data_IF_510326036163
#
_entry.id   IF_510326036163
#
_cell.length_a   1.000
_cell.length_b   1.000
_cell.length_c   1.000
_cell.angle_alpha   90.00
_cell.angle_beta   90.00
_cell.angle_gamma   90.00
#
_symmetry.space_group_name_H-M   'P 1'
#
loop_
_entity.id
_entity.type
_entity.pdbx_description
1 polymer ?
#
# COMPACT_ATOMS: atom_id res chain seq x y z
N UNK A 1 -13.63 3.17 10.34
CA UNK A 1 -13.06 2.03 10.60
C UNK A 1 -11.30 2.42 10.26
N UNK A 2 -10.78 1.46 10.60
CA UNK A 2 -9.27 1.07 10.23
C UNK A 2 -9.44 0.27 8.86
N UNK A 3 -8.31 0.89 7.89
CA UNK A 3 -7.91 -0.08 6.76
C UNK A 3 -6.44 0.11 6.15
N UNK A 4 -6.05 -1.22 5.76
CA UNK A 4 -4.88 -1.52 4.89
C UNK A 4 -4.65 -0.51 4.00
N UNK A 5 -3.73 0.16 3.51
CA UNK A 5 -3.90 0.91 2.49
C UNK A 5 -2.46 0.18 1.75
N UNK A 6 -1.94 0.18 0.60
CA UNK A 6 -0.67 -0.36 0.03
C UNK A 6 -0.08 0.53 -0.17
N UNK A 7 0.95 0.88 -1.01
CA UNK A 7 2.25 1.78 -1.53
C UNK A 7 1.47 2.32 -2.75
N UNK A 8 0.69 1.44 -3.66
CA UNK A 8 0.38 2.15 -4.84
C UNK A 8 -0.62 3.08 -4.70
N UNK A 9 -1.75 2.66 -3.85
CA UNK A 9 -2.94 3.49 -3.24
C UNK A 9 -2.08 4.98 -2.66
N UNK A 10 -1.01 5.36 -2.01
CA UNK A 10 0.07 6.72 -1.63
C UNK A 10 0.03 7.21 -3.02
N UNK A 11 0.66 6.29 -3.76
CA UNK A 11 1.28 6.86 -4.87
C UNK A 11 0.58 7.66 -5.68
N UNK A 12 -0.36 6.98 -6.05
CA UNK A 12 -1.74 7.55 -6.62
C UNK A 12 -2.02 8.78 -6.44
N UNK A 13 -2.27 8.97 -5.16
CA UNK A 13 -2.77 10.00 -4.55
C UNK A 13 -1.89 11.08 -4.63
N UNK A 14 -0.80 10.86 -4.15
CA UNK A 14 0.25 11.98 -4.60
C UNK A 14 0.97 12.43 -5.89
N UNK A 15 0.97 11.70 -6.69
CA UNK A 15 0.89 12.06 -8.26
C UNK A 15 -0.13 12.26 -9.33
N UNK A 16 -1.32 12.44 -8.10
CA UNK A 16 -2.92 12.85 -9.20
C UNK A 16 -3.03 11.88 -10.35
N UNK A 17 -2.97 10.94 -9.89
CA UNK A 17 -3.45 9.69 -10.72
C UNK A 17 -4.99 9.49 -11.07
N UNK A 18 -5.31 8.74 -11.83
CA UNK A 18 -6.84 9.07 -11.87
C UNK A 18 -7.72 8.83 -10.71
N UNK A 19 -7.54 7.83 -10.39
CA UNK A 19 -8.00 6.83 -9.07
C UNK A 19 -8.08 7.76 -7.86
N UNK A 20 -6.98 8.63 -7.89
CA UNK A 20 -7.00 9.51 -6.64
C UNK A 20 -8.65 10.25 -5.99
N UNK A 21 -9.11 10.93 -6.62
CA UNK A 21 -10.32 11.24 -6.05
C UNK A 21 -11.18 10.19 -5.48
N UNK A 22 -11.24 9.23 -5.92
CA UNK A 22 -12.21 7.39 -5.57
C UNK A 22 -11.32 6.80 -4.15
N UNK A 23 -10.12 6.68 -4.62
CA UNK A 23 -9.28 6.86 -3.28
C UNK A 23 -9.46 7.57 -2.21
N UNK A 24 -9.66 8.96 -2.08
CA UNK A 24 -9.68 10.05 -1.17
C UNK A 24 -11.52 9.40 -0.99
N UNK A 25 -12.60 9.62 -1.61
CA UNK A 25 -13.79 9.60 -1.26
C UNK A 25 -14.14 8.36 -0.07
N UNK A 26 -13.19 6.90 -0.60
CA UNK A 26 -13.65 5.61 -0.25
C UNK A 26 -12.73 5.46 1.70
N UNK A 27 -11.58 6.67 1.54
CA UNK A 27 -10.76 6.41 2.49
C UNK A 27 -11.12 7.84 4.00
N UNK A 28 -12.00 9.02 3.42
CA UNK A 28 -12.86 9.55 3.88
C UNK A 28 -13.28 9.16 5.15
N UNK A 29 -13.34 9.28 6.53
CA UNK A 29 -13.58 9.23 7.83
C UNK A 29 -12.94 7.93 7.81
N UNK A 30 -12.14 7.21 7.57
CA UNK A 30 -11.15 6.29 7.80
C UNK A 30 -9.78 6.21 8.24
N UNK A 31 -9.49 5.54 8.96
CA UNK A 31 -7.90 5.45 9.76
C UNK A 31 -7.05 4.66 8.90
N UNK A 32 -6.63 5.03 8.22
CA UNK A 32 -5.34 4.08 7.58
C UNK A 32 -3.97 3.20 8.53
N UNK A 33 -3.87 2.29 8.29
CA UNK A 33 -3.03 1.41 8.42
C UNK A 33 -2.09 0.67 7.39
N UNK A 34 -0.60 1.15 7.46
CA UNK A 34 0.35 -0.19 6.79
C UNK A 34 1.83 -0.77 7.73
N UNK A 35 2.41 -1.70 7.27
CA UNK A 35 3.15 -2.11 7.90
C UNK A 35 4.69 -1.04 7.76
N UNK A 36 5.40 -0.71 8.21
CA UNK A 36 6.42 -0.10 9.11
C UNK A 36 7.30 0.14 7.45
N UNK A 37 6.78 -0.88 7.03
CA UNK A 37 8.19 -1.09 5.40
C UNK A 37 7.29 -0.06 4.33
N UNK A 38 6.23 0.91 4.58
CA UNK A 38 5.82 1.62 3.77
C UNK A 38 6.48 2.78 3.27
N UNK A 39 7.35 3.28 3.72
CA UNK A 39 8.34 4.74 3.77
C UNK A 39 9.22 4.31 2.82
N UNK A 40 10.26 2.42 3.17
CA UNK A 40 11.20 1.93 2.11
C UNK A 40 10.13 1.83 0.98
N UNK A 41 9.20 0.89 0.77
CA UNK A 41 8.49 0.88 -0.67
C UNK A 41 8.39 2.06 -1.62
N UNK A 42 7.77 3.06 -0.74
CA UNK A 42 7.64 4.25 -1.34
C UNK A 42 8.94 4.62 -2.03
N UNK A 43 9.84 5.14 -1.23
CA UNK A 43 11.15 5.35 -1.84
C UNK A 43 11.98 4.48 -2.79
N UNK A 44 11.33 2.99 -2.74
CA UNK A 44 11.89 2.25 -3.83
C UNK A 44 11.39 2.55 -5.38
N UNK A 45 9.82 2.87 -5.12
CA UNK A 45 9.31 3.23 -6.20
C UNK A 45 9.18 4.54 -6.80
N UNK A 46 9.30 5.60 -5.98
CA UNK A 46 10.25 6.58 -6.48
C UNK A 46 11.42 6.97 -7.43
N UNK A 47 12.30 6.07 -6.63
CA UNK A 47 13.68 5.62 -7.45
C UNK A 47 13.59 4.87 -8.59
N UNK A 48 12.21 3.70 -8.79
CA UNK A 48 12.03 3.04 -9.78
C UNK A 48 11.53 4.13 -11.08
N UNK A 49 11.04 4.88 -10.75
CA UNK A 49 10.20 5.64 -11.42
C UNK A 49 11.06 7.02 -12.20
N UNK A 50 11.84 7.51 -11.20
CA UNK A 50 13.15 7.99 -12.05
C UNK A 50 13.98 7.93 -12.95
N UNK A 51 14.24 6.22 -12.17
CA UNK A 51 15.31 5.39 -13.24
C UNK A 51 14.20 5.61 -14.68
N UNK A 52 13.07 5.21 -14.50
CA UNK A 52 12.32 5.18 -15.59
C UNK A 52 11.95 6.32 -16.72
N UNK A 53 12.15 7.54 -15.94
CA UNK A 53 11.86 8.67 -17.09
C UNK A 53 10.85 8.84 -16.17
N UNK A 54 9.66 8.64 -15.50
CA UNK A 54 8.65 8.98 -15.11
C UNK A 54 8.60 10.04 -14.21
N UNK A 55 9.84 10.28 -13.61
CA UNK A 55 9.91 11.42 -12.56
C UNK A 55 11.18 12.17 -12.79
N UNK A 56 11.24 13.54 -12.85
CA UNK A 56 12.36 14.34 -12.37
C UNK A 56 12.80 13.81 -11.18
N UNK A 57 14.35 14.68 -10.87
CA UNK A 57 14.79 14.49 -9.71
C UNK A 57 13.98 15.30 -8.72
N UNK A 58 13.34 16.84 -8.91
CA UNK A 58 12.69 17.60 -8.56
C UNK A 58 11.62 17.17 -7.44
N UNK A 59 11.06 16.25 -9.29
CA UNK A 59 9.64 15.78 -8.46
C UNK A 59 9.29 14.51 -7.71
N UNK A 60 10.58 13.86 -7.28
CA UNK A 60 10.95 12.75 -6.61
C UNK A 60 11.16 13.70 -5.10
N UNK A 61 11.26 14.29 -4.44
CA UNK A 61 11.33 14.94 -3.31
C UNK A 61 9.89 15.74 -3.10
N UNK A 62 9.19 16.27 -4.01
CA UNK A 62 7.89 16.82 -3.96
C UNK A 62 6.67 15.40 -3.89
N UNK A 63 6.71 14.50 -4.64
CA UNK A 63 5.94 13.28 -4.46
C UNK A 63 6.16 12.67 -2.57
N UNK A 64 7.54 12.54 -2.54
CA UNK A 64 7.76 12.51 -1.18
C UNK A 64 7.03 13.40 -0.04
N UNK A 65 7.28 14.16 0.05
CA UNK A 65 6.50 15.58 0.91
C UNK A 65 5.06 15.20 0.58
N UNK A 66 4.32 14.83 -0.53
CA UNK A 66 2.84 14.99 -0.52
C UNK A 66 2.27 13.62 0.37
N UNK A 67 2.93 12.55 0.25
CA UNK A 67 2.79 11.37 0.76
C UNK A 67 3.02 11.46 2.11
N UNK A 68 4.06 12.25 2.58
CA UNK A 68 3.89 12.27 4.38
C UNK A 68 3.06 12.90 4.89
N UNK A 69 2.58 13.78 3.79
CA UNK A 69 0.59 14.40 4.70
C UNK A 69 -0.32 13.62 4.77
N UNK A 70 -0.68 12.54 3.72
CA UNK A 70 -1.75 11.35 4.27
C UNK A 70 -1.28 10.70 5.54
N UNK A 71 -1.82 10.44 6.49
CA UNK A 71 -2.01 10.07 7.57
C UNK A 71 -2.15 9.04 7.52
N UNK A 72 -1.22 7.77 8.47
CA UNK A 72 -1.43 6.47 8.08
C UNK A 72 -0.91 6.19 9.52
N UNK A 73 -1.06 4.98 10.18
CA UNK A 73 -0.77 4.56 11.83
C UNK A 73 -0.17 3.09 10.90
N UNK A 74 1.51 3.24 11.13
CA UNK A 74 2.30 2.20 10.53
C UNK A 74 2.24 0.47 11.55
N UNK A 75 2.48 -0.15 11.70
CA UNK A 75 2.51 -0.88 12.21
C UNK A 75 3.64 -2.60 12.01
N UNK A 76 4.26 -2.92 13.05
CA UNK A 76 5.19 -4.32 12.48
C UNK A 76 4.66 -5.14 12.11
N UNK A 77 5.38 -5.61 10.92
CA UNK A 77 4.83 -6.79 10.11
C UNK A 77 5.64 -8.07 11.35
N UNK A 78 4.52 -9.45 10.84
CA UNK A 78 4.92 -10.76 11.07
C UNK A 78 5.91 -11.15 10.55
N UNK A 79 7.40 -11.15 10.25
CA UNK A 79 8.08 -11.84 9.48
C UNK A 79 7.93 -13.20 9.20
N UNK A 80 7.55 -14.10 9.75
CA UNK A 80 7.50 -15.44 9.84
C UNK A 80 5.90 -15.82 9.18
N UNK A 81 5.16 -15.18 9.56
CA UNK A 81 3.40 -15.23 8.71
C UNK A 81 3.81 -14.54 7.36
N UNK A 82 4.18 -13.44 7.06
CA UNK A 82 4.76 -12.98 5.80
C UNK A 82 5.59 -14.04 5.11
N UNK A 83 6.61 -14.39 5.22
CA UNK A 83 7.33 -15.40 4.49
C UNK A 83 6.40 -16.73 4.40
N UNK A 84 5.57 -17.35 5.03
CA UNK A 84 4.28 -18.07 5.20
C UNK A 84 3.60 -17.79 3.50
N UNK A 85 3.15 -16.58 3.67
CA UNK A 85 1.91 -16.33 2.58
C UNK A 85 3.36 -16.18 1.03
N UNK A 86 4.26 -15.78 1.49
CA UNK A 86 5.49 -16.06 0.41
C UNK A 86 5.15 -17.11 -0.36
N UNK A 87 5.44 -18.03 0.45
CA UNK A 87 5.28 -19.64 -0.08
C UNK A 87 4.25 -19.76 -0.78
N UNK A 88 2.85 -19.67 -0.03
CA UNK A 88 2.02 -20.30 0.04
C UNK A 88 1.57 -19.21 -1.66
N UNK A 89 1.30 -17.90 -1.81
CA UNK A 89 0.87 -17.64 -3.01
C UNK A 89 1.93 -17.22 -4.15
N UNK A 90 3.09 -17.48 -3.81
CA UNK A 90 4.65 -17.25 -4.45
C UNK A 90 4.58 -15.49 -5.10
N UNK A 91 4.15 -14.88 -3.76
CA UNK A 91 4.42 -13.26 -4.16
C UNK A 91 5.96 -12.84 -3.48
N UNK A 92 5.90 -11.41 -3.71
CA UNK A 92 7.01 -11.17 -2.67
C UNK A 92 6.94 -10.79 -1.39
N UNK A 93 7.79 -10.48 -0.44
CA UNK A 93 7.56 -10.08 0.69
C UNK A 93 6.92 -8.77 0.79
N UNK A 94 7.20 -7.76 0.08
CA UNK A 94 6.13 -6.37 0.27
C UNK A 94 4.82 -6.60 0.13
N UNK A 95 4.54 -7.16 -0.43
CA UNK A 95 3.13 -7.63 -0.72
C UNK A 95 2.15 -8.16 0.31
N UNK A 96 3.19 -9.24 0.81
CA UNK A 96 2.77 -10.48 1.71
C UNK A 96 3.09 -9.59 3.22
N UNK A 97 3.45 -8.34 3.62
CA UNK A 97 3.74 -7.35 4.54
C UNK A 97 2.20 -6.94 4.74
N UNK A 98 1.95 -6.48 3.77
CA UNK A 98 0.12 -5.93 3.47
C UNK A 98 -1.00 -6.79 4.21
N UNK A 99 -0.81 -7.79 3.41
CA UNK A 99 -1.74 -9.08 3.63
C UNK A 99 -1.67 -9.45 4.88
N UNK A 100 -0.57 -9.24 5.73
CA UNK A 100 0.00 -10.10 6.72
C UNK A 100 -1.03 -8.88 8.00
N UNK A 101 -0.32 -7.64 7.63
CA UNK A 101 -1.06 -6.64 8.09
C UNK A 101 -2.85 -6.00 8.39
N UNK A 102 -2.90 -6.79 7.04
CA UNK A 102 -4.82 -6.85 6.76
C UNK A 102 -5.23 -8.18 7.49
N UNK A 103 -4.33 -9.19 7.32
CA UNK A 103 -4.92 -10.47 7.93
C UNK A 103 -4.77 -10.26 9.46
N UNK A 104 -4.00 -9.86 10.59
CA UNK A 104 -3.94 -9.72 11.80
C UNK A 104 -4.58 -8.75 12.55
N UNK A 105 -4.61 -7.28 11.78
CA UNK A 105 -5.91 -6.56 12.22
C UNK A 105 -7.07 -7.08 11.89
N UNK A 106 -7.40 -7.90 10.93
CA UNK A 106 -8.82 -8.04 10.47
C UNK A 106 -9.40 -7.07 10.29
N UNK A 107 -8.40 -6.15 8.95
CA UNK A 107 -8.98 -4.63 8.50
C UNK A 107 -9.56 -5.00 7.03
N UNK A 108 -9.82 -4.34 6.43
CA UNK A 108 -10.28 -4.15 5.06
C UNK A 108 -8.63 -3.79 4.12
N UNK A 109 -8.75 -4.50 2.79
CA UNK A 109 -7.87 -4.35 2.06
C UNK A 109 -7.94 -3.14 1.08
N UNK A 110 -7.29 -2.32 1.38
CA UNK A 110 -7.12 -1.15 0.09
C UNK A 110 -6.04 -1.30 -1.02
N UNK A 111 -6.22 -1.60 -2.16
CA UNK A 111 -5.04 -1.32 -3.14
C UNK A 111 -5.40 -1.50 -4.51
N UNK A 112 -4.81 -0.92 -5.55
CA UNK A 112 -4.73 -0.68 -6.89
C UNK A 112 -4.17 -2.29 -7.73
N UNK A 113 -3.69 -2.94 -6.99
CA UNK A 113 -2.72 -4.30 -7.20
C UNK A 113 -3.80 -5.67 -7.48
N UNK A 114 -3.89 -6.03 -8.51
CA UNK A 114 -4.82 -6.68 -8.86
C UNK A 114 -4.90 -8.69 -8.28
N UNK A 115 -3.04 -8.77 -8.10
CA UNK A 115 -2.69 -9.98 -7.87
C UNK A 115 -2.71 -10.01 -6.20
N UNK A 116 -2.50 -8.76 -5.62
CA UNK A 116 -2.71 -8.90 -3.74
C UNK A 116 -4.06 -9.02 -3.62
N UNK A 117 -5.00 -8.59 -4.25
CA UNK A 117 -6.73 -8.54 -4.33
C UNK A 117 -6.76 -10.02 -4.24
N UNK A 118 -6.25 -10.69 -5.46
CA UNK A 118 -6.65 -12.43 -5.00
C UNK A 118 -6.13 -12.55 -4.29
N UNK A 119 -4.99 -12.61 -3.48
CA UNK A 119 -4.32 -13.42 -2.26
C UNK A 119 -5.36 -13.15 -1.06
N UNK A 120 -5.65 -11.42 -0.88
CA UNK A 120 -6.71 -10.97 0.04
C UNK A 120 -7.79 -11.84 0.04
N UNK A 121 -8.67 -12.34 -0.79
CA UNK A 121 -9.77 -12.69 -1.66
C UNK A 121 -9.51 -14.29 -0.63
N UNK A 122 -8.42 -15.06 -1.22
CA UNK A 122 -7.95 -16.49 -0.62
C UNK A 122 -7.94 -16.46 0.75
N UNK A 123 -7.71 -15.13 1.28
CA UNK A 123 -7.40 -15.10 2.99
C UNK A 123 -8.64 -15.15 3.75
N UNK A 124 -9.46 -14.64 2.84
CA UNK A 124 -10.78 -13.78 3.01
C UNK A 124 -10.34 -12.49 4.31
N UNK A 125 -9.81 -11.65 3.68
CA UNK A 125 -9.95 -10.28 3.78
C UNK A 125 -10.71 -9.94 2.93
N UNK A 126 -11.45 -8.65 3.82
CA UNK A 126 -12.04 -7.76 3.20
C UNK A 126 -11.57 -7.18 2.28
N UNK A 127 -12.22 -6.56 1.10
CA UNK A 127 -11.48 -5.83 -0.09
C UNK A 127 -12.81 -4.34 -0.02
N UNK A 128 -11.60 -3.36 -0.04
CA UNK A 128 -12.41 -1.98 0.11
C UNK A 128 -12.16 -1.13 -1.69
N UNK A 129 -13.56 -1.19 -2.14
CA UNK A 129 -13.70 -1.03 -3.55
C UNK A 129 -14.00 0.09 -3.81
N UNK A 130 -13.69 1.26 -4.83
CA UNK A 130 -13.30 2.66 -5.12
C UNK A 130 -13.65 2.55 -6.30
#
# INVERSE_FOLDING_TARGET
>A
MKVVADTNTFLAVALNEPEKDALIRTTSGHQLIAPEVLPYEIGNALTAMLKKGVLTPPEVALTWDAVRQIPVELRAADMREALRLTVRFQIYAYDAYFLDCALNGRFPLLTLDRGMRRCAQQLNVQILEF
#
